data_IF_818540025515
#
_entry.id   IF_818540025515
#
_cell.length_a   1.000
_cell.length_b   1.000
_cell.length_c   1.000
_cell.angle_alpha   90.00
_cell.angle_beta   90.00
_cell.angle_gamma   90.00
#
_symmetry.space_group_name_H-M   'P 1'
#
loop_
_entity.id
_entity.type
_entity.pdbx_description
1 polymer ?
#
# COMPACT_ATOMS: atom_id res chain seq x y z
N UNK A 1 -6.98 3.99 12.68
CA UNK A 1 -5.02 4.14 12.65
C UNK A 1 -3.74 3.20 13.24
N UNK A 2 -3.93 2.64 13.86
CA UNK A 2 -3.17 1.80 14.44
C UNK A 2 -2.58 0.66 13.48
N UNK A 3 -3.30 0.32 12.30
CA UNK A 3 -2.99 -0.54 10.99
C UNK A 3 -2.33 0.24 10.04
N UNK A 4 -2.73 1.58 9.45
CA UNK A 4 -2.29 2.47 8.49
C UNK A 4 -0.80 2.68 9.03
N UNK A 5 -1.03 3.10 10.63
CA UNK A 5 0.43 3.39 11.02
C UNK A 5 1.59 2.39 10.35
N UNK A 6 1.21 1.25 11.05
CA UNK A 6 2.01 -0.02 11.30
C UNK A 6 2.59 -0.76 9.47
N UNK A 7 1.21 -0.24 8.33
CA UNK A 7 1.78 -0.48 7.22
C UNK A 7 2.86 0.52 6.69
N UNK A 8 2.83 1.78 7.25
CA UNK A 8 3.59 2.87 6.49
C UNK A 8 5.49 2.67 6.97
N UNK A 9 5.21 2.32 8.61
CA UNK A 9 6.48 2.27 9.02
C UNK A 9 6.94 0.21 8.80
N UNK A 10 6.12 -0.24 8.12
CA UNK A 10 6.86 -1.65 7.73
C UNK A 10 7.45 -1.18 6.12
N UNK A 11 6.82 -0.47 5.85
CA UNK A 11 7.57 0.38 4.12
C UNK A 11 8.43 0.70 4.13
N UNK A 12 8.57 1.83 5.43
CA UNK A 12 10.25 2.20 5.60
C UNK A 12 11.09 1.37 6.28
N UNK A 13 10.38 0.42 7.39
CA UNK A 13 11.46 -0.51 7.50
C UNK A 13 12.15 -1.56 6.41
N UNK A 14 11.32 -1.79 5.46
CA UNK A 14 11.37 -2.42 4.41
C UNK A 14 12.78 -2.23 3.78
N UNK A 15 12.43 -0.61 3.18
CA UNK A 15 13.76 0.21 2.59
C UNK A 15 14.70 0.42 3.50
N UNK A 16 14.99 0.54 5.06
CA UNK A 16 16.16 0.70 5.73
C UNK A 16 16.92 -0.75 5.37
N UNK A 17 16.22 -1.75 5.28
CA UNK A 17 16.76 -3.00 5.89
C UNK A 17 17.23 -4.00 4.55
N UNK A 18 17.19 -3.12 3.32
CA UNK A 18 16.90 -3.92 1.97
C UNK A 18 17.84 -5.34 1.98
N UNK A 19 19.28 -5.30 3.04
CA UNK A 19 19.80 -6.87 2.69
C UNK A 19 19.28 -8.01 3.83
N UNK A 20 18.50 -6.94 4.91
CA UNK A 20 18.03 -8.83 5.66
C UNK A 20 16.86 -8.48 4.99
N UNK A 21 15.60 -7.75 4.06
CA UNK A 21 15.15 -8.48 3.51
C UNK A 21 15.23 -9.53 2.41
N UNK A 22 16.32 -9.63 1.30
CA UNK A 22 16.93 -9.93 0.64
C UNK A 22 16.96 -11.38 1.12
N UNK A 23 17.71 -11.32 2.21
CA UNK A 23 18.39 -12.40 3.04
C UNK A 23 17.70 -13.10 3.40
N UNK A 24 16.20 -12.53 4.15
CA UNK A 24 14.76 -13.31 4.47
C UNK A 24 13.97 -14.22 3.15
N UNK A 25 14.18 -13.43 2.26
CA UNK A 25 13.92 -14.00 0.69
C UNK A 25 14.49 -15.47 0.24
N UNK A 26 15.84 -15.48 0.99
CA UNK A 26 16.13 -16.44 0.42
C UNK A 26 16.53 -17.65 1.18
N UNK A 27 16.22 -17.39 3.28
CA UNK A 27 16.49 -18.29 3.61
C UNK A 27 14.80 -18.65 3.77
N UNK A 28 13.78 -18.07 3.46
CA UNK A 28 12.68 -18.16 4.81
C UNK A 28 11.29 -18.69 3.23
N UNK A 29 11.78 -17.82 1.99
CA UNK A 29 10.71 -18.15 0.92
C UNK A 29 11.43 -19.12 0.11
N UNK A 30 12.87 -19.08 -0.06
CA UNK A 30 13.73 -19.61 -0.45
C UNK A 30 13.75 -19.57 -2.14
N UNK A 31 13.81 -18.16 -2.26
CA UNK A 31 14.20 -17.42 -3.77
C UNK A 31 15.25 -17.42 -3.91
N UNK A 32 16.33 -18.43 -4.25
CA UNK A 32 17.44 -18.39 -4.56
C UNK A 32 17.82 -17.31 -5.53
N UNK A 33 17.61 -17.41 -6.70
CA UNK A 33 17.82 -16.49 -7.76
C UNK A 33 17.79 -15.07 -7.43
N UNK A 34 18.98 -14.60 -7.22
CA UNK A 34 19.02 -12.86 -6.74
C UNK A 34 18.13 -12.06 -7.93
N UNK A 35 18.00 -12.29 -8.95
CA UNK A 35 17.24 -11.27 -10.05
C UNK A 35 15.64 -11.37 -9.60
N UNK A 36 15.82 -12.97 -9.34
CA UNK A 36 14.11 -13.00 -8.70
C UNK A 36 13.76 -12.29 -7.23
N UNK A 37 15.04 -12.30 -6.20
CA UNK A 37 14.68 -11.62 -4.93
C UNK A 37 14.57 -10.19 -5.26
N UNK A 38 15.12 -9.64 -5.83
CA UNK A 38 15.43 -8.38 -6.84
C UNK A 38 14.24 -7.65 -6.69
N UNK A 39 13.47 -8.49 -8.06
CA UNK A 39 12.03 -8.39 -8.33
C UNK A 39 11.12 -8.18 -7.39
N UNK A 40 10.73 -9.40 -6.73
CA UNK A 40 10.50 -9.28 -5.28
C UNK A 40 10.56 -8.47 -4.40
N UNK A 41 11.55 -7.90 -4.35
CA UNK A 41 11.71 -6.67 -3.37
C UNK A 41 11.62 -5.23 -3.94
N UNK A 42 11.33 -4.87 -5.20
CA UNK A 42 10.74 -3.82 -5.89
C UNK A 42 9.44 -3.75 -6.36
N UNK A 43 8.97 -4.82 -6.23
CA UNK A 43 7.22 -5.45 -5.91
C UNK A 43 6.77 -4.92 -5.18
N UNK A 44 7.30 -5.25 -4.07
CA UNK A 44 6.94 -5.13 -2.46
C UNK A 44 7.31 -3.87 -2.28
N UNK A 45 8.15 -2.64 -2.28
CA UNK A 45 8.05 -1.33 -2.45
C UNK A 45 6.76 -0.54 -3.29
N UNK A 46 7.04 -1.23 -4.66
CA UNK A 46 5.48 -0.49 -5.24
C UNK A 46 4.36 -1.16 -4.95
N UNK A 47 4.04 -2.11 -4.11
CA UNK A 47 2.60 -2.39 -3.73
C UNK A 47 2.22 -1.21 -2.36
N UNK A 48 3.03 -0.57 -2.47
CA UNK A 48 2.69 0.19 -0.70
C UNK A 48 2.98 1.75 -1.33
N UNK A 49 2.17 2.37 -1.32
CA UNK A 49 1.92 4.12 -1.30
C UNK A 49 2.79 4.44 -0.12
N UNK A 50 3.31 5.46 -0.61
CA UNK A 50 4.78 6.02 0.67
C UNK A 50 3.96 6.78 1.57
N UNK A 51 3.23 7.35 1.49
CA UNK A 51 2.28 8.09 1.99
C UNK A 51 1.38 7.69 2.62
N UNK A 52 0.07 6.27 2.27
CA UNK A 52 -0.86 5.90 2.30
C UNK A 52 -1.84 6.80 1.61
N UNK A 53 -1.44 7.80 1.23
CA UNK A 53 -2.97 8.56 0.71
C UNK A 53 -2.74 8.22 -0.52
N UNK A 54 -4.18 7.78 -0.69
CA UNK A 54 -4.91 7.62 -2.47
C UNK A 54 -4.98 9.20 -2.71
N UNK A 55 -5.11 9.70 -4.21
CA UNK A 55 -5.37 10.83 -4.27
C UNK A 55 -7.08 10.66 -4.77
N UNK A 56 -7.99 11.79 -4.32
CA UNK A 56 -9.23 11.77 -4.19
C UNK A 56 -9.37 11.50 -5.58
N UNK A 57 -9.35 11.27 -6.84
CA UNK A 57 -9.86 11.29 -8.24
C UNK A 57 -9.36 9.95 -8.72
N UNK A 58 -8.11 9.35 -7.92
CA UNK A 58 -7.44 7.85 -8.21
C UNK A 58 -8.89 6.99 -7.38
N UNK A 59 -8.99 7.44 -6.49
CA UNK A 59 -10.53 6.42 -5.85
C UNK A 59 -11.60 6.96 -6.85
N UNK A 60 -11.94 8.19 -6.99
CA UNK A 60 -12.63 8.35 -8.10
C UNK A 60 -13.10 7.41 -8.90
N UNK A 61 -12.26 7.54 -9.78
CA UNK A 61 -11.68 6.53 -10.86
C UNK A 61 -12.07 4.80 -10.43
N UNK A 62 -11.61 4.44 -9.43
CA UNK A 62 -12.26 2.98 -9.18
C UNK A 62 -13.47 2.52 -8.61
N UNK A 63 -13.90 3.67 -7.66
CA UNK A 63 -15.76 3.56 -7.63
C UNK A 63 -16.26 3.38 -8.89
N UNK A 64 -15.79 4.49 -9.74
CA UNK A 64 -16.94 4.52 -11.22
C UNK A 64 -16.49 3.51 -11.93
N UNK A 65 -14.92 2.85 -11.90
CA UNK A 65 -14.75 1.48 -13.01
C UNK A 65 -16.01 0.31 -11.58
N UNK A 66 -15.87 0.03 -10.59
CA UNK A 66 -16.08 -0.93 -9.94
C UNK A 66 -18.43 -0.74 -9.84
N UNK A 67 -17.93 -0.04 -9.73
CA UNK A 67 -20.05 0.31 -10.57
C UNK A 67 -19.91 1.00 -11.88
N UNK A 68 -19.54 0.68 -12.49
CA UNK A 68 -19.47 0.27 -14.19
C UNK A 68 -19.40 -1.24 -14.55
N UNK A 69 -19.02 -2.23 -13.62
CA UNK A 69 -18.83 -3.50 -13.60
C UNK A 69 -19.74 -4.45 -12.87
N UNK A 70 -20.51 -3.41 -11.93
CA UNK A 70 -21.55 -4.41 -11.07
C UNK A 70 -22.91 -4.00 -11.52
N UNK A 71 -23.43 -5.74 -11.80
CA UNK A 71 -24.35 -6.02 -12.42
C UNK A 71 -25.90 -4.65 -11.26
N UNK A 72 -25.76 -4.92 -9.68
CA UNK A 72 -26.42 -3.84 -9.00
C UNK A 72 -26.28 -2.81 -8.32
N UNK A 73 -26.85 -1.86 -8.73
CA UNK A 73 -26.78 -0.43 -8.50
C UNK A 73 -27.26 0.07 -7.24
N UNK A 74 -26.81 -0.44 -6.72
CA UNK A 74 -26.20 0.56 -5.14
C UNK A 74 -25.81 1.85 -5.79
N UNK A 75 -26.54 2.70 -5.50
CA UNK A 75 -26.01 4.54 -5.73
C UNK A 75 -25.05 4.94 -4.31
N UNK A 76 -23.94 3.99 -4.12
CA UNK A 76 -22.84 4.08 -2.83
C UNK A 76 -22.23 5.50 -3.52
N UNK A 77 -21.79 6.94 -2.62
CA UNK A 77 -21.82 8.01 -2.34
C UNK A 77 -19.99 7.46 -2.44
N UNK A 78 -19.16 8.54 -3.21
CA UNK A 78 -17.35 8.28 -3.10
C UNK A 78 -17.27 8.89 -1.82
N UNK A 79 -18.12 9.51 -0.97
CA UNK A 79 -17.61 10.03 0.28
C UNK A 79 -17.85 8.83 1.45
N UNK A 80 -19.09 7.92 0.99
CA UNK A 80 -19.50 6.60 2.20
C UNK A 80 -18.08 6.22 1.84
N UNK A 81 -17.14 5.73 0.88
CA UNK A 81 -15.88 5.01 0.83
C UNK A 81 -14.50 5.84 1.20
N UNK A 82 -14.60 6.86 1.29
CA UNK A 82 -13.14 7.45 1.45
C UNK A 82 -12.94 8.54 2.64
N UNK A 83 -12.47 7.68 3.73
CA UNK A 83 -12.27 8.47 4.93
C UNK A 83 -10.79 9.31 4.89
N UNK A 84 -10.27 10.21 3.68
CA UNK A 84 -9.47 10.47 3.40
C UNK A 84 -8.60 11.40 4.51
N UNK A 85 -9.11 11.75 5.28
CA UNK A 85 -8.83 12.21 7.23
C UNK A 85 -7.68 11.52 7.48
N UNK A 86 -8.04 10.02 7.91
CA UNK A 86 -7.78 8.74 9.15
C UNK A 86 -5.69 8.51 7.99
N UNK A 87 -5.65 8.84 6.51
CA UNK A 87 -4.38 8.59 6.01
C UNK A 87 -3.54 9.97 6.39
N UNK A 88 -3.69 11.01 5.83
CA UNK A 88 -3.37 12.12 5.86
C UNK A 88 -2.71 12.55 7.44
N UNK A 89 -3.75 12.49 8.58
CA UNK A 89 -3.32 12.66 10.06
C UNK A 89 -1.80 11.48 10.28
N UNK A 90 -2.33 10.06 9.81
CA UNK A 90 -1.24 9.16 10.46
C UNK A 90 -0.09 9.56 9.36
N UNK A 91 0.49 10.01 8.42
CA UNK A 91 1.15 10.80 7.40
C UNK A 91 1.87 12.02 8.39
N UNK A 92 1.33 12.86 8.96
CA UNK A 92 1.42 13.83 9.50
C UNK A 92 2.20 13.33 11.14
N UNK A 93 1.72 12.54 11.98
CA UNK A 93 2.14 12.03 12.60
C UNK A 93 3.05 10.73 13.20
N UNK A 94 3.52 10.37 11.51
CA UNK A 94 4.84 9.61 11.83
C UNK A 94 5.86 10.98 10.78
N UNK A 95 5.89 12.27 10.97
CA UNK A 95 7.14 12.88 10.16
C UNK A 95 7.40 13.70 11.56
N UNK A 96 6.60 13.41 12.79
CA UNK A 96 7.37 14.46 14.17
C UNK A 96 7.88 13.64 14.80
#
# INVERSE_FOLDING_TARGET
MKVIKALLTSVDFIRANKGEILGFLDKTWGIKNPVVREGFYADMLGLYSRTGIVSDDTIANVVRFTQATRKTQEDISVSDITEGRSQKKANEELKR
#
